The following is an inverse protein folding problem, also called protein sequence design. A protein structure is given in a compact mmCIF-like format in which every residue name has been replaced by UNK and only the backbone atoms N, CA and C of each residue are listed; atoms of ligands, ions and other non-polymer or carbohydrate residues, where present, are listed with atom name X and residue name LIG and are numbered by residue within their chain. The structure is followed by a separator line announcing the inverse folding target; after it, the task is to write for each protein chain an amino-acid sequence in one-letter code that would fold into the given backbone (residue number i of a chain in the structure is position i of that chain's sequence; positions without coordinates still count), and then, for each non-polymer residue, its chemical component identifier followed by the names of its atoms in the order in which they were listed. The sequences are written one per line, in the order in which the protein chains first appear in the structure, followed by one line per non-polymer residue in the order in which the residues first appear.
data_IF_234135323537
#
_entry.id   IF_234135323537
#
_cell.length_a   1.000
_cell.length_b   1.000
_cell.length_c   1.000
_cell.angle_alpha   90.00
_cell.angle_beta   90.00
_cell.angle_gamma   90.00
#
_symmetry.space_group_name_H-M   'P 1'
#
loop_
_entity.id
_entity.type
_entity.pdbx_description
1 polymer ?
#
# COMPACT_ATOMS: atom_id res chain seq x y z
N UNK A 1 14.38 2.21 59.26
CA UNK A 1 15.44 3.06 59.99
C UNK A 1 14.05 2.95 61.16
N UNK A 2 14.08 2.84 62.16
CA UNK A 2 15.00 2.54 63.71
C UNK A 2 14.09 3.32 64.66
N UNK A 3 13.13 3.28 64.68
CA UNK A 3 12.30 3.83 66.65
C UNK A 3 13.50 3.90 67.61
N UNK A 4 13.51 4.44 68.13
CA UNK A 4 14.87 4.56 69.72
C UNK A 4 13.92 5.41 70.81
N UNK A 5 12.76 4.42 71.59
CA UNK A 5 12.63 4.76 72.67
C UNK A 5 12.59 3.49 73.62
N UNK A 6 13.15 3.97 74.49
CA UNK A 6 14.02 3.02 75.77
C UNK A 6 12.55 2.37 76.64
N UNK A 7 13.03 1.33 77.50
CA UNK A 7 11.58 0.77 78.68
C UNK A 7 12.44 0.96 79.47
N UNK A 8 11.26 1.55 80.29
CA UNK A 8 10.96 1.96 81.59
C UNK A 8 11.01 0.62 82.56
N UNK A 9 11.55 1.03 83.63
CA UNK A 9 11.42 -0.64 84.62
C UNK A 9 10.36 -1.09 85.26
N UNK A 10 10.13 -1.96 86.07
CA UNK A 10 9.32 -2.83 86.65
C UNK A 10 9.08 -2.55 87.93
N UNK A 11 8.53 -1.33 88.61
CA UNK A 11 7.86 -0.78 89.95
C UNK A 11 7.31 -1.64 90.99
N UNK A 12 7.12 -2.18 91.89
CA UNK A 12 6.47 -2.80 93.01
C UNK A 12 5.05 -3.81 92.76
N UNK A 13 5.76 -4.86 92.80
CA UNK A 13 4.70 -5.92 93.79
C UNK A 13 4.75 -5.76 95.02
N UNK A 14 3.61 -5.76 95.07
CA UNK A 14 2.51 -6.30 96.75
C UNK A 14 3.57 -6.11 97.65
N UNK A 15 2.21 -5.47 98.83
CA UNK A 15 1.98 -6.33 99.89
C UNK A 15 0.65 -6.94 100.29
N UNK A 16 0.76 -7.61 100.80
CA UNK A 16 -0.45 -8.48 101.29
C UNK A 16 -1.30 -7.83 102.15
N UNK A 17 -2.32 -7.82 102.06
CA UNK A 17 -3.27 -7.13 103.02
C UNK A 17 -3.12 -8.11 104.63
N UNK A 18 -3.39 -6.86 105.10
CA UNK A 18 -2.81 -7.02 106.59
C UNK A 18 -3.84 -7.86 107.41
N UNK A 19 -3.67 -8.81 108.70
CA UNK A 19 -4.24 -9.21 109.43
C UNK A 19 -5.87 -8.77 110.42
N UNK A 20 -6.60 -8.88 109.92
CA UNK A 20 -8.17 -8.01 111.12
C UNK A 20 -7.64 -8.72 111.84
N UNK A 21 -7.06 -7.74 112.89
CA UNK A 21 -6.71 -7.70 114.57
C UNK A 21 -7.87 -7.31 115.04
N UNK A 22 -9.18 -7.80 115.24
CA UNK A 22 -10.50 -7.74 116.09
C UNK A 22 -10.03 -7.48 117.73
N UNK A 23 -10.11 -6.27 117.81
CA UNK A 23 -9.70 -5.63 118.84
C UNK A 23 -11.06 -5.08 119.68
N UNK A 24 -11.20 -6.62 120.16
CA UNK A 24 -12.82 -6.34 121.10
C UNK A 24 -12.83 -5.41 121.92
N UNK A 25 -13.62 -4.47 121.68
CA UNK A 25 -13.81 -3.53 122.79
C UNK A 25 -14.29 -3.64 123.88
N UNK A 26 -14.01 -3.89 125.16
CA UNK A 26 -14.27 -3.93 126.39
C UNK A 26 -14.45 -2.70 127.49
N UNK A 27 -15.64 -2.45 126.79
CA UNK A 27 -16.03 -1.15 127.43
C UNK A 27 -16.69 -1.58 128.76
N UNK A 28 -15.70 -2.02 129.14
CA UNK A 28 -15.99 -2.16 131.36
C UNK A 28 -16.59 -1.17 131.70
N UNK A 29 -18.25 -0.58 131.77
CA UNK A 29 -18.99 0.48 132.78
C UNK A 29 -18.53 0.46 133.82
N UNK A 30 -16.99 1.12 134.46
CA UNK A 30 -16.95 1.09 135.84
C UNK A 30 -17.42 2.71 136.02
N UNK A 31 -18.59 2.67 136.77
CA UNK A 31 -18.84 3.40 137.59
C UNK A 31 -18.44 3.16 139.17
N UNK A 32 -17.17 3.11 139.01
CA UNK A 32 -16.14 3.25 140.21
C UNK A 32 -16.28 4.51 141.27
N UNK A 33 -17.14 4.10 141.96
CA UNK A 33 -17.19 5.01 143.57
C UNK A 33 -16.19 5.57 143.53
N UNK A 34 -16.12 6.82 143.85
CA UNK A 34 -15.46 7.98 144.17
C UNK A 34 -14.91 7.74 145.51
N UNK A 35 -14.18 6.99 146.11
CA UNK A 35 -13.96 6.91 147.61
C UNK A 35 -13.79 8.32 147.81
N UNK A 36 -13.74 9.16 148.95
CA UNK A 36 -13.62 10.38 149.67
C UNK A 36 -12.18 10.32 149.86
N UNK A 37 -11.24 10.90 148.83
CA UNK A 37 -9.70 10.73 149.49
C UNK A 37 -9.46 11.74 151.33
N UNK A 38 -9.10 11.04 151.79
CA UNK A 38 -8.80 11.13 152.94
C UNK A 38 -7.39 11.51 153.45
N UNK A 39 -7.29 13.16 154.42
CA UNK A 39 -5.94 13.56 154.28
C UNK A 39 -5.23 12.77 155.61
N UNK A 40 -4.41 12.54 155.67
CA UNK A 40 -3.44 11.81 156.63
C UNK A 40 -3.75 12.37 158.02
N UNK A 41 -4.46 13.45 157.98
CA UNK A 41 -4.90 14.15 159.20
C UNK A 41 -6.11 14.44 159.90
N UNK A 42 -6.80 13.47 158.79
CA UNK A 42 -8.37 13.18 159.79
C UNK A 42 -9.15 14.30 159.49
N UNK A 43 -8.84 15.47 159.00
CA UNK A 43 -10.13 16.44 159.09
C UNK A 43 -9.83 16.61 157.65
N UNK A 44 -11.60 17.30 157.69
CA UNK A 44 -11.98 17.10 155.91
C UNK A 44 -11.52 18.34 155.43
N UNK A 45 -11.43 19.62 156.40
CA UNK A 45 -11.30 20.42 155.96
C UNK A 45 -9.87 21.08 155.93
N UNK A 46 -8.89 20.09 155.46
CA UNK A 46 -7.61 20.47 154.64
C UNK A 46 -7.11 20.83 153.82
N UNK A 47 -5.98 22.28 154.42
CA UNK A 47 -5.88 23.56 153.06
C UNK A 47 -4.94 22.56 151.90
N UNK A 48 -4.32 21.42 152.09
CA UNK A 48 -3.27 20.54 151.33
C UNK A 48 -4.25 19.78 150.80
N UNK A 49 -5.57 19.13 151.03
CA UNK A 49 -6.50 18.05 150.85
C UNK A 49 -7.64 19.03 149.57
N UNK A 50 -7.58 19.94 150.11
CA UNK A 50 -8.86 20.67 148.98
C UNK A 50 -8.06 21.43 147.92
N UNK A 51 -6.96 21.76 147.97
CA UNK A 51 -5.48 21.91 147.12
C UNK A 51 -5.57 20.78 146.24
N UNK A 52 -5.32 19.57 146.70
CA UNK A 52 -5.27 18.28 145.62
C UNK A 52 -6.58 18.28 145.14
N UNK A 53 -7.79 18.02 146.02
CA UNK A 53 -8.73 17.23 145.19
C UNK A 53 -8.94 18.45 143.88
N UNK A 54 -9.32 20.06 144.24
CA UNK A 54 -9.30 20.74 143.28
C UNK A 54 -8.32 20.93 141.88
N UNK A 55 -6.81 20.48 142.33
CA UNK A 55 -6.15 20.18 141.05
C UNK A 55 -6.42 18.31 140.03
N UNK A 56 -7.10 17.69 141.54
CA UNK A 56 -7.61 16.45 140.72
C UNK A 56 -9.24 16.60 139.65
N UNK A 57 -9.94 17.37 140.33
CA UNK A 57 -11.30 17.82 139.68
C UNK A 57 -10.59 18.64 138.21
N UNK A 58 -9.49 19.63 138.07
CA UNK A 58 -9.10 20.22 137.21
C UNK A 58 -8.60 19.72 135.71
N UNK A 59 -7.58 18.53 136.73
CA UNK A 59 -7.18 17.01 135.71
C UNK A 59 -7.96 16.60 134.78
N UNK A 60 -9.34 15.73 135.63
CA UNK A 60 -10.13 15.15 135.86
C UNK A 60 -11.03 15.71 134.29
N UNK A 61 -11.22 16.92 134.15
CA UNK A 61 -11.84 18.22 133.50
C UNK A 61 -10.88 18.25 131.90
N UNK A 62 -9.65 18.26 132.50
CA UNK A 62 -8.92 18.31 131.23
C UNK A 62 -8.52 16.75 130.62
N UNK A 63 -8.55 15.88 131.35
CA UNK A 63 -8.30 14.55 130.58
C UNK A 63 -9.95 14.04 130.05
N UNK A 64 -11.39 14.48 130.46
CA UNK A 64 -12.21 14.60 129.85
C UNK A 64 -12.14 15.84 128.31
N UNK A 65 -11.96 16.64 128.72
CA UNK A 65 -11.96 17.53 127.42
C UNK A 65 -10.77 17.11 126.24
N UNK A 66 -9.70 16.51 126.55
CA UNK A 66 -9.02 16.07 126.04
C UNK A 66 -9.10 14.70 125.07
N UNK A 67 -9.68 13.90 125.78
CA UNK A 67 -10.32 12.68 125.33
C UNK A 67 -11.73 12.95 124.44
N UNK A 68 -12.42 13.82 124.37
CA UNK A 68 -13.72 14.99 123.74
C UNK A 68 -13.12 15.04 122.59
N UNK A 69 -11.75 15.64 122.85
CA UNK A 69 -10.74 16.61 121.57
C UNK A 69 -10.60 15.26 120.75
N UNK A 70 -9.85 14.09 121.44
CA UNK A 70 -9.17 12.86 120.47
C UNK A 70 -10.11 12.52 120.04
N UNK A 71 -11.38 12.08 120.33
CA UNK A 71 -12.56 11.21 119.73
C UNK A 71 -13.05 12.28 118.75
N UNK A 72 -13.32 13.92 118.78
CA UNK A 72 -13.68 14.54 117.30
C UNK A 72 -12.42 14.54 116.41
N UNK A 73 -11.04 14.44 116.75
CA UNK A 73 -10.30 14.35 116.10
C UNK A 73 -9.97 13.09 115.38
N UNK A 74 -10.48 11.77 115.62
CA UNK A 74 -10.72 10.37 115.30
C UNK A 74 -11.77 10.61 114.34
N UNK A 75 -13.05 10.88 114.93
CA UNK A 75 -14.05 10.88 114.34
C UNK A 75 -13.93 11.47 112.59
N UNK A 76 -13.37 12.87 112.75
CA UNK A 76 -12.83 13.60 111.57
C UNK A 76 -11.94 13.10 110.66
N UNK A 77 -10.63 12.73 111.34
CA UNK A 77 -10.01 11.64 110.54
C UNK A 77 -10.53 10.26 109.93
N UNK A 78 -11.62 9.52 110.40
CA UNK A 78 -12.08 8.22 109.72
C UNK A 78 -12.76 9.12 108.90
N UNK A 79 -13.86 10.16 109.32
CA UNK A 79 -14.51 10.68 107.62
C UNK A 79 -13.39 11.01 106.79
N UNK A 80 -11.99 11.90 106.58
CA UNK A 80 -11.25 12.13 105.57
C UNK A 80 -11.05 10.70 105.47
N UNK A 81 -10.55 9.54 105.53
CA UNK A 81 -9.67 8.72 105.21
C UNK A 81 -11.03 7.86 104.26
N UNK A 82 -12.41 7.82 104.87
CA UNK A 82 -13.19 7.46 104.27
C UNK A 82 -13.30 8.00 102.68
N UNK A 83 -13.24 9.47 103.31
CA UNK A 83 -13.69 9.95 101.68
C UNK A 83 -12.15 10.44 100.48
N UNK A 84 -11.20 10.09 101.01
CA UNK A 84 -10.35 9.88 99.97
C UNK A 84 -10.13 8.37 99.78
N UNK A 85 -10.62 7.17 100.51
CA UNK A 85 -11.01 6.10 99.84
C UNK A 85 -11.92 5.89 99.20
N UNK A 86 -13.15 6.67 99.13
CA UNK A 86 -14.10 6.81 97.81
C UNK A 86 -13.31 7.51 96.57
N UNK A 87 -12.68 8.74 96.73
CA UNK A 87 -11.98 9.62 95.93
C UNK A 87 -11.18 8.43 94.99
N UNK A 88 -10.16 7.52 95.78
CA UNK A 88 -9.38 6.82 95.44
C UNK A 88 -10.08 5.81 94.75
N UNK A 89 -10.60 5.11 94.69
CA UNK A 89 -11.91 4.17 94.08
C UNK A 89 -12.79 4.50 93.14
N UNK A 90 -13.26 5.88 92.97
CA UNK A 90 -13.44 6.45 91.72
C UNK A 90 -12.33 6.90 90.34
N UNK A 91 -11.68 7.22 90.83
CA UNK A 91 -9.99 7.45 90.15
C UNK A 91 -9.64 6.07 89.70
N UNK A 92 -9.53 5.16 90.30
CA UNK A 92 -8.66 3.99 90.02
C UNK A 92 -10.36 3.27 88.72
N UNK A 93 -11.61 3.18 88.92
CA UNK A 93 -12.28 3.02 88.19
C UNK A 93 -12.85 4.00 86.55
N UNK A 94 -11.87 5.23 86.87
CA UNK A 94 -12.28 6.23 85.70
C UNK A 94 -10.87 5.69 85.18
N UNK A 95 -9.44 5.36 85.16
CA UNK A 95 -8.51 4.98 84.80
C UNK A 95 -8.73 3.96 83.88
N UNK A 96 -8.99 2.87 84.98
CA UNK A 96 -9.59 1.57 84.02
C UNK A 96 -10.62 1.31 82.84
N UNK A 97 -11.20 2.55 82.94
CA UNK A 97 -12.17 2.87 81.74
C UNK A 97 -11.88 3.16 80.38
N UNK A 98 -10.76 4.41 80.98
CA UNK A 98 -9.68 5.07 79.83
C UNK A 98 -8.91 4.37 79.53
N UNK A 99 -8.21 3.37 80.38
CA UNK A 99 -7.45 2.21 79.62
C UNK A 99 -8.16 0.93 78.80
N UNK A 100 -9.41 0.79 78.82
CA UNK A 100 -10.01 0.14 78.40
C UNK A 100 -10.34 0.92 76.73
N UNK A 101 -11.03 2.31 77.12
CA UNK A 101 -11.15 3.31 75.59
C UNK A 101 -9.86 3.07 75.32
N UNK A 102 -9.03 3.36 75.74
CA UNK A 102 -7.21 3.54 74.76
C UNK A 102 -7.26 2.06 73.85
N UNK A 103 -7.07 0.81 74.65
CA UNK A 103 -7.51 -0.52 74.04
C UNK A 103 -7.83 -0.26 72.85
N UNK A 104 -9.29 -0.40 73.18
CA UNK A 104 -10.21 -0.01 71.76
C UNK A 104 -9.95 1.12 70.81
N UNK A 105 -9.25 2.22 71.08
CA UNK A 105 -8.96 2.91 70.19
C UNK A 105 -7.47 2.79 69.68
N UNK A 106 -6.99 2.36 70.24
CA UNK A 106 -5.63 1.37 69.38
C UNK A 106 -6.02 -0.15 68.81
N UNK A 107 -6.75 -0.41 68.84
CA UNK A 107 -6.81 -1.78 68.04
C UNK A 107 -8.11 -1.23 66.97
N UNK A 108 -9.15 -0.56 66.95
CA UNK A 108 -9.37 0.43 66.07
C UNK A 108 -8.22 0.66 64.64
N UNK A 109 -7.68 1.82 65.32
CA UNK A 109 -6.90 2.25 64.52
C UNK A 109 -6.21 1.52 63.87
N UNK A 110 -5.30 0.39 64.79
CA UNK A 110 -4.40 -0.87 63.70
C UNK A 110 -5.26 -1.48 62.87
N UNK A 111 -6.35 -1.89 63.04
CA UNK A 111 -7.55 -2.08 61.84
C UNK A 111 -7.40 -0.83 60.46
N UNK A 112 -7.68 0.08 60.92
CA UNK A 112 -8.10 1.33 59.61
C UNK A 112 -6.25 1.09 58.94
N UNK A 113 -5.07 1.14 59.95
CA UNK A 113 -3.65 1.12 59.13
C UNK A 113 -3.88 -0.21 57.97
N UNK A 114 -4.27 -0.95 58.71
CA UNK A 114 -4.20 -2.76 57.58
C UNK A 114 -5.16 -2.13 56.53
N UNK A 115 -6.33 -1.71 56.40
CA UNK A 115 -7.25 -1.64 55.50
C UNK A 115 -6.60 -0.50 54.64
N UNK A 116 -5.92 0.54 55.53
CA UNK A 116 -5.49 1.56 54.79
C UNK A 116 -3.68 0.94 53.61
N UNK A 117 -3.01 0.10 54.30
CA UNK A 117 -1.94 -0.64 53.44
C UNK A 117 -2.46 -1.31 52.79
N UNK A 118 -3.84 -2.46 52.46
CA UNK A 118 -4.49 -3.00 52.09
C UNK A 118 -5.13 -2.12 50.65
N UNK A 119 -5.50 -0.98 50.98
CA UNK A 119 -5.96 -0.24 49.82
C UNK A 119 -4.61 -0.04 48.97
N UNK A 120 -3.32 0.48 49.26
CA UNK A 120 -2.81 0.93 48.60
C UNK A 120 -1.50 -0.44 48.07
N UNK A 121 -2.06 -0.85 48.40
CA UNK A 121 -1.05 -2.58 47.57
C UNK A 121 -2.10 -2.85 46.47
N UNK A 122 -3.71 -2.47 46.80
CA UNK A 122 -4.68 -2.59 45.38
C UNK A 122 -4.31 -1.13 44.58
N UNK A 123 -4.18 -0.21 45.06
CA UNK A 123 -3.81 0.67 44.07
C UNK A 123 -2.23 0.86 43.36
N UNK A 124 -1.33 0.01 43.96
CA UNK A 124 0.02 -0.47 43.11
C UNK A 124 -0.06 -1.75 42.60
N UNK A 125 -0.94 -2.50 42.73
CA UNK A 125 -1.63 -3.69 41.73
C UNK A 125 -2.23 -3.14 40.64
N UNK A 126 -2.64 -2.25 40.75
CA UNK A 126 -3.57 -1.75 39.39
C UNK A 126 -3.14 -0.93 38.57
N UNK A 127 -2.39 -0.21 39.06
CA UNK A 127 -0.92 0.77 38.70
C UNK A 127 -0.25 0.21 37.77
N UNK A 128 0.50 -0.83 38.41
CA UNK A 128 1.41 -1.83 37.53
C UNK A 128 0.64 -2.15 36.38
N UNK A 129 -1.10 -2.54 36.67
CA UNK A 129 -1.59 -3.04 35.51
C UNK A 129 -1.88 -2.46 34.20
N UNK A 130 -2.14 -1.25 34.55
CA UNK A 130 -2.38 0.08 33.77
C UNK A 130 -0.80 0.53 32.96
N UNK A 131 0.00 0.93 33.78
CA UNK A 131 1.44 0.48 32.92
C UNK A 131 1.96 -0.47 31.74
N UNK A 132 1.45 -1.69 32.14
CA UNK A 132 1.51 -2.93 31.47
C UNK A 132 0.57 -2.49 30.03
N UNK A 133 -0.36 -2.50 30.36
CA UNK A 133 -1.66 -1.94 29.24
C UNK A 133 -0.95 -1.02 28.25
N UNK A 134 -0.57 0.20 29.09
CA UNK A 134 -0.07 1.32 28.04
C UNK A 134 1.38 0.71 27.27
N UNK A 135 2.34 -0.13 27.83
CA UNK A 135 3.20 -0.55 27.32
C UNK A 135 2.99 -1.42 26.10
N UNK A 136 1.87 -2.14 26.25
CA UNK A 136 1.22 -2.81 24.99
C UNK A 136 0.13 -1.88 23.83
N UNK A 137 -0.08 -0.54 24.45
CA UNK A 137 -0.88 -0.14 23.70
C UNK A 137 0.74 0.71 22.20
N UNK A 138 1.47 0.95 22.56
CA UNK A 138 2.30 1.31 22.77
C UNK A 138 3.51 0.21 21.36
N UNK A 139 3.40 -0.47 21.92
CA UNK A 139 3.73 -1.52 20.77
C UNK A 139 2.95 -1.79 20.16
N UNK A 140 1.86 -1.64 20.08
CA UNK A 140 0.91 -2.08 18.94
C UNK A 140 0.97 -0.57 18.02
N UNK A 141 0.70 0.12 18.83
CA UNK A 141 1.37 1.64 17.86
C UNK A 141 2.66 1.71 17.12
N UNK A 142 3.18 1.40 17.76
CA UNK A 142 4.90 1.28 16.71
C UNK A 142 4.80 -0.40 15.54
N UNK A 143 4.07 -0.93 16.02
CA UNK A 143 3.76 -1.88 14.83
C UNK A 143 2.94 -1.35 13.63
N UNK A 144 1.42 -0.70 14.02
CA UNK A 144 0.59 0.20 13.32
C UNK A 144 1.81 0.78 12.91
N UNK A 145 2.52 1.95 12.98
CA UNK A 145 3.34 2.57 12.47
C UNK A 145 4.37 2.27 11.05
N UNK A 146 4.91 0.93 11.41
CA UNK A 146 5.79 0.19 10.62
C UNK A 146 4.38 -0.29 9.52
N UNK A 147 3.41 -0.92 9.98
CA UNK A 147 2.87 -1.81 8.71
C UNK A 147 2.56 -0.55 7.60
N UNK A 148 1.96 0.84 8.49
CA UNK A 148 1.51 1.96 7.49
C UNK A 148 2.90 2.09 6.36
N UNK A 149 4.01 2.24 6.57
CA UNK A 149 4.95 2.65 6.38
C UNK A 149 5.66 1.30 5.29
N UNK A 150 5.48 0.33 5.24
CA UNK A 150 5.40 -0.99 4.78
C UNK A 150 4.46 -0.78 3.69
N UNK A 151 3.40 -0.61 3.75
CA UNK A 151 2.10 -0.22 2.88
C UNK A 151 2.39 0.70 1.91
N UNK A 152 2.98 1.86 2.41
CA UNK A 152 3.39 3.15 1.51
C UNK A 152 4.75 2.43 0.31
N UNK A 153 5.52 1.97 1.01
CA UNK A 153 6.34 1.44 0.20
C UNK A 153 6.03 -0.11 -0.80
N UNK A 154 5.07 -0.71 -0.51
CA UNK A 154 4.46 -1.24 -1.38
C UNK A 154 3.62 -0.38 -2.27
N UNK A 155 2.85 0.17 -1.96
CA UNK A 155 2.33 1.41 -3.51
C UNK A 155 3.30 2.25 -3.92
N UNK A 156 4.56 2.30 -3.99
CA UNK A 156 5.47 2.66 -4.37
C UNK A 156 6.08 1.24 -5.31
N UNK A 157 6.17 0.38 -5.21
CA UNK A 157 6.67 -0.82 -5.87
C UNK A 157 5.40 -1.13 -6.58
N UNK A 158 4.34 -1.18 -6.74
CA UNK A 158 3.18 -1.40 -7.09
C UNK A 158 3.16 -0.11 -8.37
N UNK A 159 3.19 0.80 -8.28
CA UNK A 159 3.09 1.95 -8.90
C UNK A 159 4.43 1.90 -10.15
N UNK A 160 5.72 1.45 -9.48
CA UNK A 160 6.47 1.25 -10.32
C UNK A 160 6.45 -0.55 -11.14
N UNK A 161 5.63 -1.18 -10.75
CA UNK A 161 5.21 -2.31 -11.49
C UNK A 161 4.56 -2.16 -12.53
N UNK A 162 3.37 -1.05 -12.19
CA UNK A 162 2.21 -0.70 -13.54
C UNK A 162 3.22 0.50 -14.31
N UNK A 163 4.30 0.89 -14.23
CA UNK A 163 5.01 1.56 -15.07
C UNK A 163 5.45 0.85 -15.90
N UNK A 164 6.34 -0.54 -15.56
CA UNK A 164 7.11 -1.23 -16.61
C UNK A 164 5.88 -1.81 -16.90
N UNK A 165 5.10 -2.22 -16.87
CA UNK A 165 3.26 -2.78 -17.74
C UNK A 165 3.34 -1.94 -18.98
N UNK A 166 2.85 -0.96 -18.35
CA UNK A 166 2.57 0.05 -20.11
C UNK A 166 3.65 0.03 -21.04
N UNK A 167 4.73 0.34 -20.16
CA UNK A 167 6.34 -0.17 -21.14
C UNK A 167 6.18 -1.40 -22.35
N UNK A 168 6.29 -2.05 -21.07
CA UNK A 168 5.95 -3.91 -22.29
C UNK A 168 4.62 -3.77 -22.82
N UNK A 169 3.32 -3.10 -22.53
CA UNK A 169 2.86 -3.48 -23.70
C UNK A 169 3.45 -2.49 -24.98
N UNK A 170 3.84 -1.01 -24.66
CA UNK A 170 4.28 -0.58 -26.07
C UNK A 170 5.52 -0.99 -26.68
N UNK A 171 6.12 -1.67 -26.11
CA UNK A 171 7.16 -2.77 -26.13
C UNK A 171 6.71 -4.00 -27.63
N UNK A 172 4.83 -4.93 -27.14
CA UNK A 172 4.37 -5.38 -27.59
C UNK A 172 3.81 -5.17 -28.90
N UNK A 173 3.50 -4.04 -28.53
CA UNK A 173 2.72 -3.25 -29.82
C UNK A 173 3.89 -3.01 -30.99
N UNK A 174 5.04 -2.64 -30.76
CA UNK A 174 6.21 -2.38 -31.86
C UNK A 174 6.47 -3.49 -32.18
N UNK A 175 6.35 -4.38 -31.14
CA UNK A 175 7.04 -6.01 -32.33
C UNK A 175 6.11 -5.99 -33.21
N UNK A 176 4.69 -6.14 -33.08
CA UNK A 176 3.74 -6.78 -33.32
C UNK A 176 3.61 -5.93 -35.02
N UNK A 177 3.78 -4.43 -34.74
CA UNK A 177 3.90 -3.36 -36.20
C UNK A 177 5.00 -3.90 -37.02
N UNK A 178 6.55 -4.23 -36.26
CA UNK A 178 7.64 -4.75 -36.96
C UNK A 178 7.16 -5.69 -37.49
N UNK A 179 6.59 -7.08 -37.07
CA UNK A 179 6.78 -7.95 -37.89
C UNK A 179 5.48 -8.27 -39.07
N UNK A 180 4.06 -7.28 -38.91
CA UNK A 180 3.61 -6.88 -39.75
C UNK A 180 4.15 -6.23 -41.24
N UNK A 181 4.99 -5.04 -40.67
CA UNK A 181 5.69 -4.50 -41.71
C UNK A 181 6.97 -5.71 -42.38
N UNK A 182 7.87 -6.60 -41.46
CA UNK A 182 8.49 -7.33 -42.20
C UNK A 182 7.79 -8.31 -43.30
N UNK A 183 6.45 -8.94 -43.13
CA UNK A 183 5.81 -9.76 -43.44
C UNK A 183 5.41 -8.86 -45.08
N UNK A 184 4.52 -7.82 -44.47
CA UNK A 184 4.45 -7.18 -46.15
C UNK A 184 5.48 -6.50 -46.84
N UNK A 185 6.49 -6.16 -46.51
CA UNK A 185 7.82 -6.44 -47.55
C UNK A 185 8.15 -7.30 -48.16
N UNK A 186 7.82 -8.54 -46.98
CA UNK A 186 8.37 -9.61 -48.17
C UNK A 186 7.25 -10.33 -49.09
N UNK A 187 6.24 -9.97 -49.01
CA UNK A 187 4.99 -9.71 -50.06
C UNK A 187 5.27 -9.20 -51.18
N UNK A 188 5.59 -7.92 -50.96
CA UNK A 188 6.17 -6.65 -52.07
C UNK A 188 7.51 -7.37 -52.79
N UNK A 189 8.32 -7.66 -52.20
CA UNK A 189 9.30 -8.32 -52.50
C UNK A 189 8.83 -9.35 -53.06
N UNK A 190 8.51 -10.37 -52.95
CA UNK A 190 8.01 -11.80 -53.54
C UNK A 190 7.10 -11.48 -55.33
N UNK A 191 6.04 -10.10 -54.67
CA UNK A 191 5.83 -9.68 -56.09
C UNK A 191 6.20 -8.95 -57.01
N UNK A 192 7.41 -7.94 -56.81
CA UNK A 192 8.31 -7.35 -57.41
C UNK A 192 9.20 -8.54 -58.38
N UNK A 193 9.39 -10.05 -57.65
CA UNK A 193 10.19 -10.74 -58.61
C UNK A 193 9.67 -11.09 -59.48
N UNK A 194 7.84 -11.67 -58.77
CA UNK A 194 7.04 -12.06 -60.09
C UNK A 194 6.92 -11.25 -61.14
N UNK A 195 6.73 -10.00 -60.99
CA UNK A 195 6.55 -9.01 -61.79
C UNK A 195 7.53 -8.95 -63.09
N UNK A 196 8.88 -9.08 -62.30
CA UNK A 196 10.51 -8.74 -63.12
C UNK A 196 10.72 -10.63 -64.09
N UNK A 197 10.26 -11.21 -63.26
CA UNK A 197 9.94 -13.01 -64.15
C UNK A 197 8.80 -12.56 -65.30
N UNK A 198 8.03 -12.05 -65.03
CA UNK A 198 6.94 -11.80 -66.34
C UNK A 198 7.14 -11.03 -67.34
N UNK A 199 7.86 -9.62 -66.92
CA UNK A 199 8.60 -8.77 -68.14
C UNK A 199 9.64 -9.36 -68.54
N UNK A 200 10.65 -10.49 -68.12
CA UNK A 200 11.98 -11.13 -68.32
C UNK A 200 11.46 -11.79 -69.60
N UNK A 201 10.56 -12.90 -69.28
CA UNK A 201 10.07 -13.78 -70.33
C UNK A 201 9.38 -12.92 -71.21
N UNK A 202 8.33 -11.77 -71.35
CA UNK A 202 7.76 -11.19 -72.42
C UNK A 202 9.33 -10.41 -73.02
N UNK A 203 10.28 -9.89 -72.24
CA UNK A 203 11.64 -9.64 -73.35
C UNK A 203 12.39 -10.61 -74.40
N UNK A 204 12.25 -11.89 -73.00
CA UNK A 204 12.89 -13.03 -74.45
C UNK A 204 11.94 -13.03 -75.74
N UNK A 205 10.55 -13.50 -75.47
CA UNK A 205 9.31 -13.59 -76.58
C UNK A 205 9.64 -12.57 -77.07
N UNK A 206 9.76 -11.18 -77.27
CA UNK A 206 9.90 -9.92 -78.01
C UNK A 206 11.33 -10.23 -78.77
N UNK A 207 12.21 -10.58 -78.08
CA UNK A 207 13.36 -11.09 -78.55
C UNK A 207 13.76 -12.33 -79.67
N UNK A 208 13.03 -13.18 -79.42
CA UNK A 208 12.99 -14.07 -80.51
C UNK A 208 11.78 -13.53 -81.83
N UNK A 209 10.68 -12.91 -81.87
CA UNK A 209 9.66 -12.25 -82.62
C UNK A 209 11.04 -11.17 -83.10
N UNK A 210 11.90 -10.52 -82.88
CA UNK A 210 12.82 -9.43 -83.60
C UNK A 210 13.54 -10.67 -84.32
N UNK A 211 14.30 -12.01 -83.75
CA UNK A 211 15.23 -12.68 -84.53
C UNK A 211 14.25 -13.30 -85.81
N UNK A 212 13.31 -13.52 -85.79
CA UNK A 212 12.19 -14.02 -86.76
C UNK A 212 12.05 -13.17 -87.65
N UNK A 213 11.41 -11.92 -87.25
CA UNK A 213 11.56 -10.76 -88.65
C UNK A 213 12.78 -10.56 -89.76
N UNK A 214 13.87 -10.09 -88.22
CA UNK A 214 15.48 -10.39 -88.96
C UNK A 214 15.81 -11.60 -90.06
N UNK A 215 15.44 -12.77 -89.84
CA UNK A 215 15.58 -13.63 -90.77
C UNK A 215 14.39 -13.83 -91.69
N UNK A 216 13.04 -13.43 -91.61
CA UNK A 216 12.64 -13.22 -92.60
C UNK A 216 12.80 -12.03 -93.83
N UNK A 217 13.20 -11.06 -93.21
CA UNK A 217 13.80 -9.70 -93.84
C UNK A 217 15.38 -10.13 -94.64
N UNK A 218 15.80 -10.85 -93.81
CA UNK A 218 17.35 -11.50 -94.69
C UNK A 218 16.40 -12.03 -95.61
N UNK A 219 15.51 -13.14 -96.16
CA UNK A 219 15.49 -13.94 -97.01
C UNK A 219 14.64 -13.25 -97.87
N UNK A 220 14.17 -12.12 -97.22
CA UNK A 220 13.19 -11.62 -98.28
C UNK A 220 14.26 -10.42 -98.96
N UNK A 221 15.39 -10.00 -98.62
CA UNK A 221 16.32 -9.54 -99.29
C UNK A 221 17.05 -10.55 -100.29
N UNK A 222 17.63 -11.56 -99.89
CA UNK A 222 18.26 -12.83 -100.64
C UNK A 222 17.05 -13.18 -101.91
N UNK A 223 16.03 -13.15 -101.73
CA UNK A 223 14.75 -13.65 -102.70
C UNK A 223 14.62 -12.19 -103.96
N UNK A 224 14.72 -11.16 -102.95
CA UNK A 224 14.82 -9.74 -103.80
C UNK A 224 16.18 -9.69 -104.88
N UNK A 225 17.22 -10.14 -104.11
CA UNK A 225 18.32 -9.99 -104.86
C UNK A 225 18.66 -11.10 -106.20
N UNK A 226 18.00 -12.54 -105.61
CA UNK A 226 17.78 -13.54 -106.75
C UNK A 226 16.76 -13.33 -107.72
N UNK A 227 15.90 -12.72 -107.23
CA UNK A 227 14.51 -11.92 -108.40
C UNK A 227 15.01 -11.06 -109.23
N UNK A 228 16.28 -9.93 -108.67
CA UNK A 228 16.71 -8.71 -109.29
C UNK A 228 17.84 -9.55 -109.88
N UNK A 229 18.85 -10.35 -109.85
CA UNK A 229 19.83 -11.28 -110.52
C UNK A 229 18.63 -11.84 -111.77
N UNK A 230 17.96 -12.39 -111.92
CA UNK A 230 17.18 -12.46 -112.42
C UNK A 230 16.61 -11.94 -113.80
N UNK A 231 15.72 -10.83 -113.51
CA UNK A 231 16.17 -9.48 -114.33
C UNK A 231 17.07 -9.33 -114.87
N UNK A 232 17.89 -9.10 -114.18
CA UNK A 232 19.38 -8.55 -114.62
C UNK A 232 19.99 -9.28 -115.84
N UNK A 233 19.87 -10.90 -115.61
CA UNK A 233 20.07 -11.95 -116.42
C UNK A 233 19.36 -11.77 -117.69
N UNK A 234 18.09 -11.53 -117.48
CA UNK A 234 17.18 -11.10 -118.71
C UNK A 234 17.58 -9.84 -119.43
N UNK A 235 17.82 -8.77 -118.62
CA UNK A 235 18.07 -7.40 -118.91
C UNK A 235 19.53 -7.87 -120.00
N UNK A 236 20.46 -8.75 -119.24
CA UNK A 236 21.65 -9.08 -120.37
C UNK A 236 21.54 -9.91 -121.48
N UNK A 237 20.49 -10.88 -121.48
CA UNK A 237 19.73 -11.48 -122.45
C UNK A 237 19.12 -10.55 -123.44
N UNK A 238 18.26 -9.70 -123.06
CA UNK A 238 17.84 -8.75 -123.90
C UNK A 238 18.84 -8.12 -124.47
N UNK A 239 20.09 -7.31 -124.07
CA UNK A 239 20.92 -6.23 -124.28
C UNK A 239 21.80 -7.44 -125.46
N UNK A 240 21.90 -8.67 -124.95
CA UNK A 240 22.59 -9.71 -125.68
C UNK A 240 21.45 -10.06 -127.29
N UNK A 241 20.60 -9.99 -126.91
CA UNK A 241 19.59 -9.93 -128.15
C UNK A 241 19.42 -8.87 -129.22
N UNK A 242 19.10 -7.78 -128.44
CA UNK A 242 19.70 -6.52 -129.49
C UNK A 242 20.70 -6.07 -130.31
N UNK A 243 21.79 -6.67 -129.62
CA UNK A 243 23.29 -6.58 -129.83
C UNK A 243 23.16 -7.63 -131.00
N UNK A 244 22.70 -8.96 -131.12
CA UNK A 244 22.90 -9.78 -132.12
C UNK A 244 21.46 -9.00 -133.23
N UNK A 245 20.55 -8.71 -132.73
CA UNK A 245 19.68 -7.79 -133.47
C UNK A 245 20.11 -6.58 -134.22
N UNK A 246 21.16 -5.75 -133.53
CA UNK A 246 22.32 -4.70 -134.00
C UNK A 246 23.10 -5.44 -135.49
N UNK A 247 23.70 -6.74 -135.12
CA UNK A 247 24.63 -7.78 -135.82
C UNK A 247 23.92 -8.03 -137.25
N UNK A 248 22.89 -8.41 -136.88
CA UNK A 248 21.80 -9.09 -138.36
C UNK A 248 21.01 -7.72 -138.92
N UNK A 249 21.24 -6.70 -138.62
CA UNK A 249 20.89 -5.85 -139.42
C UNK A 249 21.53 -4.85 -139.86
N UNK A 250 23.12 -5.38 -139.88
CA UNK A 250 24.30 -4.99 -141.03
C UNK A 250 24.18 -5.64 -142.03
N UNK A 251 23.54 -6.71 -142.70
CA UNK A 251 24.37 -7.49 -143.81
C UNK A 251 22.70 -7.72 -144.73
N UNK A 252 21.49 -7.32 -144.72
CA UNK A 252 20.72 -7.03 -145.63
C UNK A 252 20.22 -5.54 -145.92
N UNK A 253 20.80 -4.74 -146.74
CA UNK A 253 20.36 -4.48 -148.20
C UNK A 253 18.94 -4.57 -148.58
N UNK A 254 18.60 -3.40 -148.93
CA UNK A 254 17.72 -3.06 -150.16
C UNK A 254 16.52 -4.09 -150.52
N UNK A 255 15.70 -3.93 -150.19
CA UNK A 255 14.24 -4.20 -150.92
C UNK A 255 13.19 -4.39 -150.68
N UNK A 256 12.34 -3.93 -150.87
CA UNK A 256 10.33 -3.96 -150.90
C UNK A 256 10.06 -4.21 -149.68
N UNK A 257 8.95 -3.31 -149.01
CA UNK A 257 7.98 -2.48 -149.71
C UNK A 257 7.12 -3.57 -150.72
N UNK A 258 6.12 -4.03 -150.55
CA UNK A 258 4.97 -3.30 -149.98
C UNK A 258 3.58 -3.99 -149.74
N UNK A 259 2.45 -3.78 -149.24
CA UNK A 259 1.37 -3.66 -149.32
C UNK A 259 0.90 -5.46 -148.95
N UNK A 260 -0.34 -5.71 -148.48
CA UNK A 260 -1.22 -5.10 -147.61
C UNK A 260 -2.86 -5.85 -147.48
N UNK A 261 -3.07 -5.50 -146.65
CA UNK A 261 -4.61 -5.61 -145.50
C UNK A 261 -4.89 -7.13 -144.81
N UNK A 262 -5.79 -5.82 -143.98
CA UNK A 262 -6.85 -7.19 -142.82
C UNK A 262 -6.21 -7.16 -141.77
N UNK A 263 -6.87 -6.84 -140.54
CA UNK A 263 -7.88 -6.09 -140.16
C UNK A 263 -7.70 -5.81 -138.74
N UNK A 264 -8.53 -4.99 -138.02
CA UNK A 264 -8.43 -4.48 -136.73
C UNK A 264 -8.99 -4.86 -135.31
N UNK A 265 -8.30 -5.82 -134.44
CA UNK A 265 -8.61 -6.34 -133.80
C UNK A 265 -7.74 -5.89 -132.05
N UNK A 266 -6.57 -5.78 -132.46
CA UNK A 266 -5.95 -5.00 -131.39
C UNK A 266 -6.01 -4.26 -129.83
N UNK A 267 -7.17 -3.22 -130.87
CA UNK A 267 -7.33 -1.88 -129.88
C UNK A 267 -8.59 -2.19 -128.99
N UNK A 268 -8.74 -3.45 -128.93
CA UNK A 268 -10.32 -3.97 -127.88
C UNK A 268 -9.46 -4.94 -127.09
N UNK A 269 -8.21 -5.37 -126.76
CA UNK A 269 -7.77 -6.02 -125.72
C UNK A 269 -6.86 -5.25 -124.67
N UNK A 270 -6.91 -4.14 -125.18
CA UNK A 270 -5.81 -3.26 -124.56
C UNK A 270 -6.81 -2.31 -123.71
N UNK A 271 -8.12 -1.64 -124.06
CA UNK A 271 -8.99 -0.95 -123.31
C UNK A 271 -9.98 -2.18 -122.56
N UNK A 272 -9.73 -3.64 -122.84
CA UNK A 272 -9.72 -4.42 -121.92
C UNK A 272 -9.72 -4.56 -120.61
N UNK A 273 -7.67 -4.23 -120.85
CA UNK A 273 -7.12 -4.96 -119.74
C UNK A 273 -7.28 -3.70 -119.06
N UNK A 274 -6.75 -2.40 -119.30
CA UNK A 274 -6.85 -1.30 -118.31
C UNK A 274 -8.55 -1.22 -117.66
N UNK A 275 -9.32 -1.49 -118.17
CA UNK A 275 -10.61 -1.30 -117.62
C UNK A 275 -10.82 -2.91 -116.62
N UNK A 276 -10.24 -4.24 -116.80
CA UNK A 276 -9.95 -5.51 -116.19
C UNK A 276 -9.30 -5.13 -114.54
N UNK A 277 -7.96 -4.34 -115.26
CA UNK A 277 -7.28 -3.91 -114.02
C UNK A 277 -7.61 -2.73 -113.52
N UNK A 278 -8.39 -2.27 -113.56
CA UNK A 278 -9.56 -1.28 -112.79
C UNK A 278 -10.26 -1.83 -112.03
N UNK A 279 -10.94 -2.98 -112.79
CA UNK A 279 -12.08 -3.80 -111.80
C UNK A 279 -11.04 -4.19 -110.62
N UNK A 280 -9.98 -5.23 -110.89
CA UNK A 280 -9.13 -5.89 -109.88
C UNK A 280 -8.84 -4.86 -108.70
N UNK A 281 -8.17 -3.72 -109.20
CA UNK A 281 -8.05 -2.41 -107.83
C UNK A 281 -9.03 -2.10 -107.62
N UNK A 282 -10.66 -2.28 -107.80
CA UNK A 282 -11.45 -1.89 -106.85
C UNK A 282 -12.11 -3.10 -106.53
N UNK A 283 -11.88 -4.23 -106.49
CA UNK A 283 -12.34 -5.43 -105.90
C UNK A 283 -10.93 -5.38 -104.95
N UNK A 284 -10.24 -5.03 -104.54
CA UNK A 284 -8.92 -5.03 -103.88
C UNK A 284 -8.94 -3.98 -102.58
N UNK A 285 -10.33 -3.05 -102.73
CA UNK A 285 -10.80 -2.04 -101.83
C UNK A 285 -11.75 -2.50 -100.84
N UNK A 286 -12.28 -3.94 -100.91
CA UNK A 286 -13.35 -4.22 -99.64
C UNK A 286 -12.70 -5.71 -99.05
N UNK A 287 -12.18 -4.84 -97.66
CA UNK A 287 -12.09 -5.53 -96.38
C UNK A 287 -11.52 -6.80 -96.24
N UNK A 288 -11.11 -6.90 -94.79
CA UNK A 288 -11.28 -5.71 -93.51
C UNK A 288 -9.97 -4.63 -93.48
N UNK A 289 -10.26 -3.41 -92.93
CA UNK A 289 -9.92 -2.30 -92.16
C UNK A 289 -10.34 -2.80 -90.57
N UNK A 290 -9.22 -4.03 -90.26
CA UNK A 290 -9.09 -4.04 -88.56
C UNK A 290 -7.64 -2.93 -88.27
N UNK A 291 -8.16 -1.80 -87.90
CA UNK A 291 -7.17 -1.34 -87.19
C UNK A 291 -7.61 0.04 -86.85
N UNK A 292 -7.92 0.46 -85.46
CA UNK A 292 -8.85 1.61 -84.79
C UNK A 292 -9.93 2.10 -84.46
N UNK A 293 -10.70 1.62 -83.95
CA UNK A 293 -11.94 1.84 -83.22
C UNK A 293 -12.32 0.97 -81.62
N UNK A 294 -11.16 0.62 -80.94
CA UNK A 294 -11.74 0.38 -79.40
C UNK A 294 -12.58 1.82 -79.28
N UNK A 295 -13.91 1.69 -79.15
CA UNK A 295 -14.66 2.05 -78.03
C UNK A 295 -13.86 1.97 -76.32
N UNK A 296 -13.59 2.89 -76.20
CA UNK A 296 -13.71 3.18 -74.09
C UNK A 296 -14.15 4.21 -73.85
N UNK A 297 -15.23 4.11 -74.11
CA UNK A 297 -16.34 5.23 -73.74
C UNK A 297 -16.70 4.71 -71.95
N UNK A 298 -15.66 4.94 -70.94
CA UNK A 298 -15.99 4.41 -69.94
C UNK A 298 -15.05 5.99 -69.27
N UNK A 299 -16.02 7.18 -68.88
CA UNK A 299 -15.75 8.62 -68.72
C UNK A 299 -14.97 8.06 -66.83
N UNK A 300 -14.18 7.85 -66.65
CA UNK A 300 -13.61 8.19 -65.01
C UNK A 300 -12.87 8.97 -64.59
N UNK A 301 -12.90 10.54 -64.30
CA UNK A 301 -11.66 11.22 -63.72
C UNK A 301 -10.74 10.73 -62.60
N UNK A 302 -9.43 10.90 -63.41
CA UNK A 302 -8.80 11.28 -62.24
C UNK A 302 -7.41 11.74 -62.48
N UNK A 303 -7.14 13.31 -62.74
CA UNK A 303 -6.18 13.74 -62.53
C UNK A 303 -4.88 13.30 -61.68
N UNK A 304 -4.10 13.31 -61.77
CA UNK A 304 -2.89 13.60 -61.23
C UNK A 304 -2.22 14.52 -60.45
N UNK A 305 -2.75 14.88 -58.96
CA UNK A 305 -3.00 15.57 -58.73
C UNK A 305 -1.50 16.32 -58.42
N UNK A 306 -1.35 17.70 -58.38
CA UNK A 306 -0.03 18.35 -58.14
C UNK A 306 0.47 18.62 -56.71
N UNK A 307 0.48 17.20 -56.31
CA UNK A 307 0.81 17.19 -54.53
C UNK A 307 1.42 16.19 -54.24
N UNK A 308 2.10 15.46 -55.37
CA UNK A 308 3.56 14.51 -54.61
C UNK A 308 4.91 14.91 -55.06
N UNK A 309 4.81 16.23 -55.16
CA UNK A 309 6.63 16.45 -55.58
C UNK A 309 6.77 17.57 -53.92
N UNK A 310 6.04 17.43 -53.49
CA UNK A 310 6.11 17.96 -51.80
C UNK A 310 6.86 17.11 -51.07
N UNK A 311 7.58 15.61 -50.77
CA UNK A 311 7.68 15.08 -49.74
C UNK A 311 9.25 14.02 -50.42
N UNK A 312 9.98 15.08 -50.90
CA UNK A 312 11.12 14.61 -50.78
C UNK A 312 12.08 15.85 -50.84
N UNK A 313 12.10 16.24 -50.13
CA UNK A 313 13.24 17.08 -49.90
C UNK A 313 13.44 17.86 -48.12
N UNK A 314 12.43 17.03 -47.29
CA UNK A 314 12.81 16.80 -45.96
C UNK A 314 14.04 15.65 -45.25
N UNK A 315 14.88 14.89 -46.00
CA UNK A 315 15.30 13.92 -45.41
C UNK A 315 16.73 14.07 -45.37
N UNK A 316 17.33 15.64 -45.96
CA UNK A 316 18.53 15.70 -45.78
C UNK A 316 19.28 17.15 -44.84
N UNK A 317 18.35 17.11 -44.14
CA UNK A 317 18.61 18.14 -42.75
C UNK A 317 17.98 17.94 -41.20
N UNK A 318 19.19 16.45 -41.09
CA UNK A 318 18.93 16.65 -39.63
C UNK A 318 20.10 15.14 -38.97
N UNK A 319 20.77 15.07 -40.20
CA UNK A 319 21.86 14.31 -39.43
C UNK A 319 22.86 14.74 -40.00
N UNK A 320 23.66 15.48 -39.34
CA UNK A 320 24.95 16.02 -39.15
C UNK A 320 25.15 17.26 -37.85
N UNK A 321 24.97 17.17 -36.75
CA UNK A 321 25.90 17.37 -35.81
C UNK A 321 25.92 16.48 -34.44
N UNK A 322 27.00 15.69 -34.67
CA UNK A 322 27.97 15.97 -33.48
C UNK A 322 28.23 15.66 -32.02
N UNK A 323 28.39 14.51 -31.82
CA UNK A 323 29.32 14.24 -30.43
C UNK A 323 28.96 13.01 -29.67
N UNK A 324 29.66 12.01 -29.59
CA UNK A 324 29.72 10.80 -28.44
C UNK A 324 30.73 11.38 -27.50
N UNK A 325 31.30 10.69 -26.04
CA UNK A 325 30.49 10.03 -25.11
C UNK A 325 30.73 10.53 -24.13
N UNK A 326 29.83 10.62 -23.00
CA UNK A 326 30.17 11.01 -21.38
C UNK A 326 28.61 9.96 -20.35
N UNK A 327 29.64 9.23 -19.64
CA UNK A 327 29.20 8.37 -18.70
C UNK A 327 28.17 9.26 -17.62
N UNK A 328 26.81 8.58 -17.33
CA UNK A 328 26.10 9.57 -16.08
C UNK A 328 26.22 8.76 -14.85
N UNK A 329 26.68 9.68 -13.55
CA UNK A 329 26.42 9.29 -12.03
C UNK A 329 25.55 10.66 -11.60
N UNK A 330 25.17 10.48 -10.55
CA UNK A 330 24.04 10.77 -10.06
C UNK A 330 23.37 12.22 -9.70
N UNK A 331 22.04 12.15 -9.83
CA UNK A 331 21.02 13.47 -9.35
C UNK A 331 21.73 14.18 -8.11
N UNK A 332 21.65 15.91 -8.19
CA UNK A 332 20.67 16.26 -6.67
C UNK A 332 19.20 16.22 -7.35
N UNK A 333 18.40 15.62 -5.85
CA UNK A 333 16.92 16.45 -6.04
C UNK A 333 16.70 17.61 -5.93
N UNK A 334 15.55 17.60 -6.41
CA UNK A 334 14.85 19.12 -6.30
C UNK A 334 13.64 19.11 -5.33
N UNK A 335 14.15 20.63 -4.45
CA UNK A 335 13.51 21.26 -2.87
C UNK A 335 11.87 20.97 -3.09
N UNK A 336 11.26 20.60 -2.07
CA UNK A 336 9.91 20.83 -2.08
C UNK A 336 9.34 22.01 -1.98
N UNK A 337 8.71 22.47 -2.82
CA UNK A 337 7.91 23.84 -1.96
C UNK A 337 6.14 23.33 -1.94
N UNK A 338 5.80 23.69 -0.89
CA UNK A 338 4.46 23.35 -0.26
C UNK A 338 3.76 24.21 -1.12
N UNK A 339 2.58 24.01 -1.86
CA UNK A 339 1.61 24.82 -2.36
C UNK A 339 0.45 23.88 -2.58
N UNK A 340 -1.09 24.32 -1.85
CA UNK A 340 -1.62 23.22 -2.06
C UNK A 340 -2.67 23.78 -2.98
N UNK A 341 -2.93 23.08 -4.03
CA UNK A 341 -4.70 23.41 -4.72
C UNK A 341 -4.93 22.11 -5.12
N UNK A 342 -6.20 22.16 -4.08
CA UNK A 342 -7.38 21.09 -4.36
C UNK A 342 -7.76 20.61 -5.41
N UNK A 343 -7.15 20.29 -6.47
CA UNK A 343 -8.65 19.91 -7.56
C UNK A 343 -9.16 18.53 -7.66
N UNK A 344 -10.55 18.77 -7.11
CA UNK A 344 -11.75 17.72 -7.49
C UNK A 344 -11.16 17.43 -9.01
N UNK A 345 -10.51 15.85 -9.44
CA UNK A 345 -11.01 14.85 -10.29
C UNK A 345 -11.37 14.12 -9.88
N UNK A 346 -12.66 13.73 -10.16
CA UNK A 346 -13.35 12.82 -10.29
C UNK A 346 -13.23 11.53 -10.66
N UNK A 347 -12.03 10.75 -10.20
CA UNK A 347 -11.93 9.81 -11.26
C UNK A 347 -12.43 8.67 -11.47
N UNK A 348 -13.32 8.50 -12.68
CA UNK A 348 -13.88 7.02 -13.10
C UNK A 348 -12.57 6.12 -12.84
N UNK A 349 -12.86 5.55 -11.41
CA UNK A 349 -12.54 4.14 -10.97
C UNK A 349 -13.34 3.25 -11.11
N UNK A 350 -13.08 1.99 -12.20
CA UNK A 350 -13.75 0.92 -12.65
C UNK A 350 -14.22 0.02 -11.21
N UNK A 351 -15.25 -0.21 -11.65
CA UNK A 351 -15.76 -0.74 -10.48
C UNK A 351 -15.54 -2.59 -10.04
N UNK A 352 -14.27 -3.06 -10.85
CA UNK A 352 -13.77 -4.32 -10.72
C UNK A 352 -12.17 -4.43 -9.34
N UNK A 353 -12.30 -3.22 -8.78
CA UNK A 353 -11.34 -3.38 -7.96
C UNK A 353 -12.21 -3.42 -6.44
N UNK A 354 -13.43 -2.57 -6.63
CA UNK A 354 -14.43 -2.73 -5.38
C UNK A 354 -14.67 -3.92 -5.16
N UNK A 355 -14.81 -4.67 -6.17
CA UNK A 355 -14.86 -6.39 -6.25
C UNK A 355 -14.22 -7.08 -5.40
N UNK A 356 -13.03 -6.82 -5.74
CA UNK A 356 -11.69 -7.55 -5.38
C UNK A 356 -11.50 -7.23 -4.13
N UNK A 357 -11.17 -5.91 -3.71
CA UNK A 357 -11.34 -5.85 -2.73
C UNK A 357 -12.39 -6.14 -1.58
N UNK A 358 -14.00 -6.57 -2.02
CA UNK A 358 -14.83 -7.21 -0.68
C UNK A 358 -14.62 -8.29 -0.99
N UNK A 359 -14.07 -9.03 -2.05
CA UNK A 359 -13.44 -10.50 -1.65
C UNK A 359 -12.76 -10.93 -0.97
N UNK A 360 -11.50 -9.78 -1.26
CA UNK A 360 -10.39 -10.29 -0.28
C UNK A 360 -10.78 -9.88 1.11
N UNK A 361 -11.44 -9.18 1.71
CA UNK A 361 -12.13 -8.38 2.70
C UNK A 361 -13.30 -9.84 3.67
N UNK A 362 -13.57 -10.62 2.45
CA UNK A 362 -14.42 -11.16 2.43
C UNK A 362 -13.95 -12.91 3.09
N UNK A 363 -12.61 -13.35 2.67
CA UNK A 363 -11.48 -14.03 2.75
C UNK A 363 -11.06 -14.04 3.71
N UNK A 364 -10.73 -13.13 4.38
CA UNK A 364 -10.06 -12.76 5.47
C UNK A 364 -10.87 -12.89 6.83
N UNK A 365 -11.68 -12.35 6.55
CA UNK A 365 -12.97 -12.36 7.88
C UNK A 365 -13.18 -13.85 7.75
N UNK A 366 -13.59 -14.57 6.51
CA UNK A 366 -13.46 -16.32 6.70
C UNK A 366 -12.71 -16.90 7.40
N UNK A 367 -11.22 -16.65 6.89
CA UNK A 367 -10.04 -17.23 7.85
C UNK A 367 -10.20 -16.76 9.54
N UNK A 368 -10.09 -15.77 9.79
CA UNK A 368 -10.25 -15.60 11.23
C UNK A 368 -11.40 -15.74 11.80
N UNK A 369 -12.97 -16.35 11.19
CA UNK A 369 -13.51 -16.70 11.58
C UNK A 369 -13.41 -18.60 12.39
N UNK A 370 -12.79 -18.59 11.29
CA UNK A 370 -12.62 -20.56 11.23
C UNK A 370 -11.18 -20.82 12.42
N UNK A 371 -10.24 -19.52 12.26
CA UNK A 371 -9.35 -19.45 13.71
C UNK A 371 -9.74 -19.29 14.97
N UNK A 372 -10.64 -18.54 15.31
CA UNK A 372 -11.54 -18.24 16.25
C UNK A 372 -12.81 -19.64 16.91
N UNK A 373 -13.04 -20.26 15.60
CA UNK A 373 -14.11 -21.44 15.96
C UNK A 373 -13.35 -22.25 16.36
N UNK A 374 -12.16 -22.97 15.87
CA UNK A 374 -11.07 -23.73 16.77
C UNK A 374 -10.35 -23.78 17.87
N UNK A 375 -10.26 -21.96 18.06
CA UNK A 375 -9.44 -22.03 19.37
C UNK A 375 -10.86 -22.35 20.68
N UNK A 376 -11.89 -21.82 20.43
CA UNK A 376 -13.07 -21.81 21.31
C UNK A 376 -13.29 -23.73 21.38
N UNK A 377 -13.60 -24.40 20.39
CA UNK A 377 -13.24 -25.82 20.47
C UNK A 377 -12.39 -26.94 21.24
N UNK A 378 -11.49 -26.21 21.30
CA UNK A 378 -10.05 -26.85 22.28
C UNK A 378 -10.35 -26.60 23.46
N UNK A 379 -11.09 -25.32 24.24
CA UNK A 379 -10.48 -24.46 25.12
C UNK A 379 -11.68 -25.47 26.37
N UNK A 380 -12.89 -25.93 25.88
CA UNK A 380 -13.98 -26.48 26.01
C UNK A 380 -14.09 -27.73 26.67
N UNK A 381 -12.79 -28.53 26.05
CA UNK A 381 -12.38 -29.81 26.17
C UNK A 381 -11.48 -29.99 27.38
N UNK A 382 -11.46 -29.11 28.06
CA UNK A 382 -10.13 -29.02 28.88
C UNK A 382 -10.54 -29.04 30.36
N UNK A 383 -11.60 -29.08 30.48
CA UNK A 383 -12.39 -28.43 32.22
C UNK A 383 -13.05 -29.33 32.75
N UNK A 384 -13.17 -30.22 32.16
CA UNK A 384 -14.21 -31.57 32.82
C UNK A 384 -13.37 -32.72 33.35
N UNK A 385 -12.06 -33.11 33.21
CA UNK A 385 -11.56 -33.87 33.85
C UNK A 385 -10.19 -33.42 34.24
N UNK A 386 -10.53 -32.72 35.39
CA UNK A 386 -9.83 -32.95 37.05
C UNK A 386 -11.15 -32.44 37.91
#
# INVERSE_FOLDING_TARGET
MADLRPPNPPSTGTPAPAEASTMESHSTTQAETALPMKCCCGRLNCVFLRHNCSVLDSVEKDVHTAARMGQALLARHEAYMADAERDRKELTTRIEQLEMDNKELEARNARTIEDNRNLLDQLEALNSTVNDSEGRIKSLEATLLFSQQTIRRLEGETARAEALERQLMLLEQEQADLQNNLLLSRDEARSAVSRWKRAEREINDLQEQLERIEREARQEREHHAEMMSRIEKQREMEKELNTAAGRLKGAAAIKSIDYGKNGGNVVSHFVRDLLQDNANLQHGASGPTSISSTSWRWRGKFYPDAESRARTSELSQSAFAQGLPGVPHPSPLPRVEIGGEETKEEAAVTPEWRHRIAAWIASINATCATAAGSAFAGGFALVFVV
#
